data_IF_804414860680
#
_entry.id   IF_804414860680
#
_cell.length_a   1.000
_cell.length_b   1.000
_cell.length_c   1.000
_cell.angle_alpha   90.00
_cell.angle_beta   90.00
_cell.angle_gamma   90.00
#
_symmetry.space_group_name_H-M   'P 1'
#
loop_
_entity.id
_entity.type
_entity.pdbx_description
1 polymer ?
#
# COMPACT_ATOMS: atom_id res chain seq x y z
N UNK A 1 2.86 0.14 4.13
CA UNK A 1 1.30 -0.07 4.31
C UNK A 1 0.61 -0.97 3.70
N UNK A 2 0.54 -2.07 5.39
CA UNK A 2 0.13 -3.14 4.92
C UNK A 2 -1.44 -3.31 5.09
N UNK A 3 -2.37 -3.31 3.38
CA UNK A 3 -3.89 -3.51 3.40
C UNK A 3 -3.99 -4.92 3.87
N UNK A 4 -4.74 -4.62 5.18
CA UNK A 4 -5.32 -5.77 5.58
C UNK A 4 -6.34 -6.46 4.62
N UNK A 5 -5.77 -7.26 4.14
CA UNK A 5 -6.87 -8.14 2.82
C UNK A 5 -7.83 -8.69 3.07
N UNK A 6 -8.00 -8.62 4.09
CA UNK A 6 -9.58 -8.95 5.12
C UNK A 6 -10.60 -7.82 4.61
N UNK A 7 -9.84 -6.59 4.39
CA UNK A 7 -11.38 -5.58 3.89
C UNK A 7 -11.33 -5.60 2.30
N UNK A 8 -10.41 -6.05 1.57
CA UNK A 8 -10.77 -6.31 -0.17
C UNK A 8 -11.33 -7.61 -0.56
N UNK A 9 -11.11 -8.80 0.78
CA UNK A 9 -11.93 -9.71 0.63
C UNK A 9 -13.40 -9.61 1.06
N UNK A 10 -13.88 -8.87 1.95
CA UNK A 10 -15.05 -8.31 2.66
C UNK A 10 -15.65 -7.52 1.14
N UNK A 11 -14.78 -6.36 0.78
CA UNK A 11 -15.67 -5.80 -0.58
C UNK A 11 -15.79 -6.20 -1.82
N UNK A 12 -14.38 -7.48 -2.11
CA UNK A 12 -14.86 -8.54 -3.46
C UNK A 12 -16.28 -9.64 -3.06
N UNK A 13 -16.43 -9.93 -1.77
CA UNK A 13 -17.87 -10.57 -1.56
C UNK A 13 -19.19 -9.87 -1.67
N UNK A 14 -19.34 -8.59 -1.54
CA UNK A 14 -20.27 -8.06 -1.80
C UNK A 14 -20.38 -7.41 -3.43
N UNK A 15 -19.69 -7.58 -4.29
CA UNK A 15 -19.44 -7.04 -5.47
C UNK A 15 -19.76 -8.54 -6.34
N UNK A 16 -19.84 -7.94 -7.87
CA UNK A 16 -19.95 -9.41 -8.78
C UNK A 16 -18.78 -9.69 -9.36
N UNK A 17 -18.79 -10.41 -9.04
CA UNK A 17 -17.09 -11.39 -9.17
C UNK A 17 -17.39 -12.85 -10.48
N UNK A 18 -18.57 -11.98 -10.72
CA UNK A 18 -18.22 -12.89 -12.45
C UNK A 18 -17.43 -12.04 -13.49
N UNK A 19 -16.37 -13.42 -14.31
CA UNK A 19 -15.42 -12.57 -15.19
C UNK A 19 -15.92 -12.99 -16.50
N UNK A 20 -16.66 -14.12 -16.63
CA UNK A 20 -17.57 -14.80 -17.77
C UNK A 20 -18.66 -15.63 -17.04
N UNK A 21 -19.58 -15.57 -17.87
CA UNK A 21 -20.92 -16.18 -17.72
C UNK A 21 -20.61 -17.74 -16.93
N UNK A 22 -19.58 -18.17 -16.71
CA UNK A 22 -19.63 -19.25 -16.18
C UNK A 22 -18.38 -19.58 -14.77
N UNK A 23 -17.58 -18.24 -14.85
CA UNK A 23 -16.52 -18.27 -14.17
C UNK A 23 -16.18 -17.30 -13.29
N UNK A 24 -16.66 -17.82 -12.26
CA UNK A 24 -16.38 -16.91 -10.32
C UNK A 24 -15.40 -16.73 -9.34
N UNK A 25 -14.86 -15.36 -9.58
CA UNK A 25 -13.22 -15.41 -8.47
C UNK A 25 -13.91 -15.73 -7.15
N UNK A 26 -13.18 -16.37 -6.33
CA UNK A 26 -13.06 -16.14 -5.27
C UNK A 26 -12.98 -15.01 -4.37
N UNK A 27 -13.76 -14.60 -3.41
CA UNK A 27 -13.45 -13.34 -2.85
C UNK A 27 -11.94 -12.79 -2.19
N UNK A 28 -11.68 -13.76 -2.19
CA UNK A 28 -9.71 -14.44 -1.11
C UNK A 28 -8.74 -14.27 -2.00
N UNK A 29 -9.27 -14.57 -3.24
CA UNK A 29 -8.42 -14.78 -4.56
C UNK A 29 -7.89 -13.44 -4.87
N UNK A 30 -8.49 -12.18 -5.12
CA UNK A 30 -8.00 -10.93 -5.37
C UNK A 30 -6.35 -10.40 -4.91
N UNK A 31 -6.11 -10.96 -3.54
CA UNK A 31 -4.47 -10.71 -3.48
C UNK A 31 -3.86 -11.12 -4.33
N UNK A 32 -4.23 -12.23 -4.92
CA UNK A 32 -3.08 -12.99 -6.17
C UNK A 32 -2.57 -12.13 -7.38
N UNK A 33 -3.41 -10.74 -7.55
CA UNK A 33 -3.33 -10.00 -8.21
C UNK A 33 -2.22 -8.89 -7.89
N UNK A 34 -1.98 -8.60 -6.51
CA UNK A 34 -0.80 -8.11 -5.80
C UNK A 34 0.56 -9.13 -6.29
N UNK A 35 0.45 -9.82 -5.98
CA UNK A 35 1.55 -10.72 -6.06
C UNK A 35 1.86 -11.23 -7.37
N UNK A 36 1.18 -11.66 -8.37
CA UNK A 36 1.19 -11.24 -9.90
C UNK A 36 2.17 -9.97 -10.32
N UNK A 37 1.48 -8.68 -9.85
CA UNK A 37 2.09 -7.64 -10.24
C UNK A 37 3.80 -7.68 -9.87
N UNK A 38 3.87 -7.78 -8.26
CA UNK A 38 5.18 -7.56 -7.67
C UNK A 38 6.20 -8.76 -8.58
N UNK A 39 5.66 -10.03 -9.03
CA UNK A 39 6.52 -10.84 -9.83
C UNK A 39 7.10 -10.23 -10.85
N UNK A 40 6.09 -10.01 -11.73
CA UNK A 40 6.22 -8.90 -13.24
C UNK A 40 6.78 -8.15 -12.99
N UNK A 41 6.72 -7.15 -11.86
CA UNK A 41 7.60 -5.91 -12.08
C UNK A 41 9.29 -6.66 -11.48
N UNK A 42 9.60 -7.33 -10.53
CA UNK A 42 10.76 -7.80 -10.20
C UNK A 42 11.19 -8.12 -11.47
N UNK A 43 10.94 -9.39 -12.01
CA UNK A 43 10.85 -9.41 -14.34
C UNK A 43 11.56 -8.32 -14.51
N UNK A 44 10.37 -7.40 -14.45
CA UNK A 44 10.80 -5.91 -15.86
C UNK A 44 12.03 -5.31 -15.07
N UNK A 45 11.99 -5.29 -14.13
CA UNK A 45 13.35 -4.18 -13.30
C UNK A 45 14.43 -4.67 -13.76
N UNK A 46 14.42 -6.07 -13.22
CA UNK A 46 15.87 -6.99 -13.56
C UNK A 46 16.13 -7.00 -15.05
N UNK A 47 15.81 -6.69 -15.95
CA UNK A 47 15.61 -7.38 -17.23
C UNK A 47 15.73 -6.04 -17.89
N UNK A 48 15.20 -5.33 -17.61
CA UNK A 48 14.69 -3.90 -18.73
C UNK A 48 15.53 -2.52 -17.60
N UNK A 49 14.92 -2.30 -16.12
CA UNK A 49 15.40 -1.06 -15.39
C UNK A 49 16.86 -1.18 -15.64
N UNK A 50 17.29 -2.11 -14.71
CA UNK A 50 18.82 -2.25 -14.45
C UNK A 50 19.62 -1.85 -15.31
N UNK A 51 19.51 -2.80 -16.79
CA UNK A 51 20.33 -2.71 -18.05
C UNK A 51 20.19 -1.21 -18.63
N UNK A 52 19.20 -0.77 -18.46
CA UNK A 52 18.57 0.95 -19.06
C UNK A 52 19.75 1.98 -18.22
N UNK A 53 19.22 1.74 -16.84
CA UNK A 53 19.75 3.05 -16.11
C UNK A 53 21.60 2.56 -16.08
N UNK A 54 22.07 1.45 -16.07
CA UNK A 54 23.63 1.14 -16.06
C UNK A 54 24.36 1.73 -17.63
N UNK A 55 23.64 1.82 -18.92
CA UNK A 55 23.67 2.22 -20.08
C UNK A 55 23.81 3.68 -20.37
N UNK A 56 22.68 4.25 -19.18
CA UNK A 56 21.98 5.62 -19.53
C UNK A 56 22.72 6.65 -19.01
N UNK A 57 22.44 5.90 -17.15
CA UNK A 57 22.73 7.05 -16.11
C UNK A 57 23.84 6.62 -15.98
N UNK A 58 24.78 5.67 -16.38
CA UNK A 58 25.84 5.46 -15.53
C UNK A 58 25.71 4.84 -14.22
N UNK A 59 24.57 4.37 -13.39
CA UNK A 59 24.36 3.87 -12.42
C UNK A 59 24.16 2.53 -12.39
N UNK A 60 25.25 2.17 -12.61
CA UNK A 60 25.34 -0.08 -12.39
C UNK A 60 24.82 -0.47 -11.41
N UNK A 61 24.39 0.20 -9.81
CA UNK A 61 23.57 -0.65 -9.28
C UNK A 61 21.91 -0.25 -9.07
N UNK A 62 21.67 0.64 -10.60
CA UNK A 62 19.66 0.62 -10.15
C UNK A 62 19.79 2.36 -9.91
N UNK A 63 18.08 2.46 -9.35
CA UNK A 63 18.06 3.83 -8.44
C UNK A 63 18.26 3.82 -7.25
N UNK A 64 18.90 5.05 -6.66
CA UNK A 64 19.27 5.03 -5.15
C UNK A 64 18.22 4.73 -4.26
N UNK A 65 18.71 3.73 -3.35
CA UNK A 65 17.57 2.70 -2.12
C UNK A 65 16.60 4.06 -1.75
N UNK A 66 16.85 5.23 -1.38
CA UNK A 66 16.02 6.03 -1.00
C UNK A 66 14.97 6.62 -1.70
N UNK A 67 15.57 6.91 -2.88
CA UNK A 67 14.32 7.23 -4.18
C UNK A 67 13.69 6.13 -4.22
N UNK A 68 13.63 5.05 -4.09
CA UNK A 68 12.91 3.50 -4.33
C UNK A 68 11.88 3.58 -3.16
N UNK A 69 12.40 3.49 -1.98
CA UNK A 69 11.65 4.04 -0.67
C UNK A 69 10.60 5.19 -0.84
N UNK A 70 10.91 6.28 -0.99
CA UNK A 70 10.04 7.38 -1.15
C UNK A 70 9.09 7.37 -2.37
N UNK A 71 9.35 6.88 -3.57
CA UNK A 71 8.47 6.33 -4.40
C UNK A 71 7.46 5.34 -4.62
N UNK A 72 7.65 4.07 -3.49
CA UNK A 72 6.87 2.96 -2.90
C UNK A 72 5.86 3.51 -2.06
N UNK A 73 6.39 4.70 -1.14
CA UNK A 73 5.49 5.45 -0.44
C UNK A 73 4.28 6.34 -0.84
N UNK A 74 4.77 6.98 -2.49
CA UNK A 74 4.14 7.80 -2.76
C UNK A 74 2.92 7.18 -3.46
N UNK A 75 3.54 6.14 -4.51
CA UNK A 75 2.55 5.15 -5.20
C UNK A 75 1.62 4.47 -3.96
N UNK A 76 1.82 4.66 -2.98
CA UNK A 76 1.11 3.73 -1.97
C UNK A 76 0.12 4.62 -1.27
N UNK A 77 0.44 5.67 -1.00
CA UNK A 77 -0.59 6.92 -1.08
C UNK A 77 -1.97 7.13 -2.18
N UNK A 78 -1.36 6.87 -3.65
CA UNK A 78 -1.96 6.64 -4.63
C UNK A 78 -2.92 5.71 -4.59
N UNK A 79 -2.91 4.72 -4.47
CA UNK A 79 -3.15 3.28 -3.95
C UNK A 79 -4.75 3.62 -3.13
N UNK A 80 -4.03 3.92 -1.82
CA UNK A 80 -5.22 4.35 -1.19
C UNK A 80 -6.19 5.56 -1.35
N UNK A 81 -5.67 6.47 -2.22
CA UNK A 81 -6.77 7.28 -2.85
C UNK A 81 -8.13 6.60 -3.58
N UNK A 82 -7.02 5.81 -4.44
CA UNK A 82 -7.86 4.70 -6.01
C UNK A 82 -8.69 4.24 -4.79
N UNK A 83 -8.43 3.36 -3.83
CA UNK A 83 -9.02 2.31 -3.05
C UNK A 83 -10.57 3.64 -2.66
N UNK A 84 -10.47 4.45 -2.03
CA UNK A 84 -10.94 5.46 -1.53
C UNK A 84 -12.67 5.80 -2.03
N UNK A 85 -11.69 6.25 -3.66
CA UNK A 85 -12.34 6.74 -4.58
C UNK A 85 -13.47 5.65 -5.23
N UNK A 86 -13.00 4.29 -5.21
CA UNK A 86 -13.53 2.93 -5.55
C UNK A 86 -14.87 2.68 -4.71
N UNK A 87 -14.24 2.76 -3.53
CA UNK A 87 -15.37 2.41 -2.57
C UNK A 87 -16.54 3.30 -2.46
N UNK A 88 -16.08 4.91 -2.22
CA UNK A 88 -17.11 5.96 -2.47
C UNK A 88 -18.42 5.89 -3.68
N UNK A 89 -17.81 5.41 -4.99
CA UNK A 89 -18.68 4.87 -5.93
C UNK A 89 -19.43 3.63 -5.69
N UNK A 90 -19.07 2.32 -5.04
CA UNK A 90 -19.24 1.34 -4.61
C UNK A 90 -21.47 1.59 -3.94
N UNK A 91 -20.46 2.55 -2.54
CA UNK A 91 -21.27 2.91 -1.73
C UNK A 91 -22.08 3.08 -2.39
N UNK A 92 -21.95 4.67 -3.84
CA UNK A 92 -23.55 5.12 -3.94
C UNK A 92 -24.36 4.56 -4.56
N UNK A 93 -23.46 3.81 -5.41
CA UNK A 93 -24.03 2.60 -6.00
C UNK A 93 -25.16 1.58 -4.74
N UNK A 94 -24.72 1.02 -4.08
CA UNK A 94 -25.70 0.25 -3.08
C UNK A 94 -26.30 1.41 -2.40
N UNK A 95 -26.49 2.24 -2.03
CA UNK A 95 -27.78 3.30 -1.81
C UNK A 95 -28.51 3.81 -2.77
N UNK A 96 -28.14 3.84 -3.88
CA UNK A 96 -29.24 4.33 -5.56
C UNK A 96 -29.84 3.25 -5.47
N UNK A 97 -29.76 1.78 -5.48
CA UNK A 97 -30.44 0.44 -5.60
C UNK A 97 -31.29 0.14 -4.80
N UNK A 98 -31.19 1.16 -3.00
CA UNK A 98 -32.23 0.41 -1.84
C UNK A 98 -31.13 -0.34 -1.09
N UNK A 99 -30.18 -0.76 -1.60
CA UNK A 99 -29.31 -1.83 -0.62
C UNK A 99 -28.59 -1.81 0.53
N UNK A 100 -28.84 -0.43 1.08
CA UNK A 100 -28.04 -0.13 2.48
C UNK A 100 -28.65 -0.82 3.75
N UNK A 101 -29.65 -1.25 4.05
CA UNK A 101 -29.88 -2.13 5.18
C UNK A 101 -29.47 -3.31 4.37
N UNK A 102 -28.82 -4.08 3.38
CA UNK A 102 -28.55 -5.25 3.25
C UNK A 102 -26.78 -5.97 3.35
N UNK A 103 -27.01 -6.07 4.48
CA UNK A 103 -25.26 -6.52 4.20
C UNK A 103 -24.57 -7.26 3.49
N UNK A 104 -25.43 -8.11 2.47
CA UNK A 104 -24.69 -9.27 1.52
C UNK A 104 -25.69 -9.02 0.74
N UNK A 105 -25.96 -7.91 -0.09
CA UNK A 105 -26.90 -7.47 -1.07
C UNK A 105 -25.35 -7.23 -2.54
N UNK A 106 -25.17 -8.10 -3.36
CA UNK A 106 -24.43 -7.70 -4.50
C UNK A 106 -24.84 -6.98 -5.04
N UNK A 107 -23.57 -5.45 -4.83
CA UNK A 107 -23.61 -4.25 -6.03
C UNK A 107 -23.97 -4.64 -7.33
N UNK A 108 -24.30 -4.56 -8.48
CA UNK A 108 -24.27 -4.81 -9.61
C UNK A 108 -22.75 -4.33 -10.16
N UNK A 109 -21.83 -4.16 -9.51
CA UNK A 109 -20.57 -3.42 -9.54
C UNK A 109 -19.19 -4.86 -9.92
N UNK A 110 -18.74 -4.78 -10.98
CA UNK A 110 -17.67 -5.72 -10.53
C UNK A 110 -16.41 -5.75 -10.22
N UNK A 111 -16.16 -6.77 -9.49
CA UNK A 111 -15.13 -6.87 -8.47
C UNK A 111 -13.72 -6.54 -9.46
N UNK A 112 -13.72 -6.33 -10.48
CA UNK A 112 -12.40 -5.76 -11.34
C UNK A 112 -11.77 -4.54 -11.29
N UNK A 113 -13.05 -3.86 -10.46
CA UNK A 113 -12.52 -2.64 -9.95
C UNK A 113 -11.49 -2.24 -8.65
N UNK A 114 -11.11 -3.20 -8.18
CA UNK A 114 -10.28 -3.49 -7.18
C UNK A 114 -9.00 -3.79 -7.63
N UNK A 115 -8.57 -4.30 -8.77
CA UNK A 115 -7.28 -4.57 -9.46
C UNK A 115 -7.08 -3.57 -9.80
N UNK A 116 -6.85 -1.94 -10.09
CA UNK A 116 -5.89 -1.20 -10.09
C UNK A 116 -5.62 -0.57 -8.83
N UNK A 117 -6.42 -0.71 -7.60
CA UNK A 117 -5.61 -0.83 -6.12
C UNK A 117 -4.51 -1.51 -6.03
N UNK A 118 -5.00 -2.89 -6.18
CA UNK A 118 -4.18 -3.77 -6.06
C UNK A 118 -2.94 -4.00 -6.96
N UNK A 119 -3.00 -3.52 -8.15
CA UNK A 119 -1.98 -3.46 -8.92
C UNK A 119 -1.21 -2.06 -8.39
N UNK A 120 -1.23 -1.01 -7.64
CA UNK A 120 -0.90 -0.20 -7.17
C UNK A 120 -0.37 -0.32 -5.90
N UNK A 121 -0.39 -0.66 -5.38
CA UNK A 121 0.00 -1.63 -4.24
C UNK A 121 1.00 -2.60 -4.56
N UNK A 122 0.61 -3.54 -4.85
CA UNK A 122 1.82 -4.40 -5.38
C UNK A 122 3.48 -3.48 -6.58
N UNK A 123 3.13 -2.51 -7.25
CA UNK A 123 4.40 -1.89 -7.44
C UNK A 123 4.72 -1.01 -6.21
N UNK A 124 4.00 -0.60 -5.50
CA UNK A 124 4.70 0.04 -4.65
C UNK A 124 5.52 -0.99 -3.33
N UNK A 125 4.71 -2.17 -3.06
CA UNK A 125 5.55 -2.92 -2.27
C UNK A 125 6.92 -3.50 -2.84
N UNK A 126 6.64 -3.70 -4.11
CA UNK A 126 8.08 -4.33 -5.14
C UNK A 126 8.99 -3.18 -4.73
N UNK A 127 8.68 -1.87 -5.09
CA UNK A 127 9.66 -0.65 -5.06
C UNK A 127 10.03 -0.26 -3.91
N UNK A 128 9.58 -0.26 -3.02
CA UNK A 128 9.37 -0.14 -1.44
C UNK A 128 10.42 -1.10 -0.80
N UNK A 129 9.95 -2.44 -1.01
CA UNK A 129 10.93 -3.40 -0.02
C UNK A 129 12.24 -3.18 -0.52
N UNK A 130 12.63 -3.51 -2.03
CA UNK A 130 13.78 -3.32 -2.27
C UNK A 130 14.66 -2.60 -1.99
N UNK A 131 14.27 -1.19 -2.00
CA UNK A 131 14.92 -0.33 -1.35
C UNK A 131 14.81 0.04 0.12
N UNK A 132 14.05 -0.68 0.93
CA UNK A 132 13.99 -0.54 2.29
C UNK A 132 15.61 -1.74 2.89
N UNK A 133 15.53 -3.15 2.07
CA UNK A 133 16.36 -4.08 2.30
C UNK A 133 18.22 -3.70 2.07
N UNK A 134 18.09 -3.18 0.84
CA UNK A 134 19.28 -2.33 0.42
C UNK A 134 19.90 -1.27 1.39
N UNK A 135 19.14 -0.42 1.72
CA UNK A 135 18.97 0.51 2.79
C UNK A 135 19.84 -0.40 3.89
N UNK A 136 19.31 -1.21 4.79
CA UNK A 136 19.74 -2.06 5.61
C UNK A 136 20.90 -2.49 5.15
N UNK A 137 21.26 -3.16 4.49
CA UNK A 137 23.00 -3.58 4.18
C UNK A 137 23.55 -2.64 3.85
N UNK A 138 22.90 -1.57 2.99
CA UNK A 138 24.35 -0.06 3.58
C UNK A 138 24.22 0.47 4.77
N UNK A 139 23.71 0.42 5.68
CA UNK A 139 23.49 0.72 6.96
C UNK A 139 24.53 -0.46 7.65
N UNK A 140 24.07 -1.78 7.72
CA UNK A 140 24.46 -2.94 8.81
C UNK A 140 25.54 -3.64 6.96
N UNK A 141 27.06 -3.91 7.59
CA UNK A 141 27.82 -4.65 6.91
C UNK A 141 26.80 -5.98 6.34
N UNK A 142 26.99 -6.33 5.43
CA UNK A 142 26.73 -7.95 4.73
C UNK A 142 27.18 -8.82 5.63
N UNK A 143 28.20 -8.92 6.40
CA UNK A 143 28.12 -9.22 7.38
C UNK A 143 27.11 -9.82 8.77
N UNK A 144 26.25 -8.75 8.86
CA UNK A 144 24.97 -8.79 10.04
C UNK A 144 23.88 -8.92 8.79
N UNK A 145 23.64 -9.66 7.61
CA UNK A 145 22.29 -9.84 6.99
C UNK A 145 21.36 -9.98 7.30
N UNK A 146 21.73 -11.20 8.25
CA UNK A 146 20.52 -11.89 9.45
C UNK A 146 19.94 -10.77 10.08
N UNK A 147 20.65 -9.96 10.49
CA UNK A 147 20.50 -8.93 11.64
C UNK A 147 19.14 -8.04 10.73
N UNK A 148 19.91 -7.44 9.50
CA UNK A 148 19.11 -6.23 8.53
C UNK A 148 17.57 -7.27 8.52
N UNK A 149 17.91 -8.28 8.21
CA UNK A 149 16.04 -8.94 7.28
C UNK A 149 15.63 -8.97 8.98
N UNK A 150 16.28 -9.11 10.27
CA UNK A 150 15.24 -9.43 11.33
C UNK A 150 14.40 -8.10 11.75
N UNK A 151 15.47 -7.15 11.25
CA UNK A 151 14.21 -5.24 11.54
C UNK A 151 13.51 -4.96 10.95
N UNK A 152 14.21 -5.84 9.05
CA UNK A 152 12.56 -5.23 8.28
C UNK A 152 11.24 -6.21 8.98
N UNK A 153 11.45 -7.57 9.09
CA UNK A 153 10.56 -8.33 9.83
C UNK A 153 9.76 -7.82 10.87
N UNK A 154 10.58 -7.38 11.77
CA UNK A 154 10.42 -6.65 13.18
C UNK A 154 9.86 -5.51 12.55
N UNK A 155 10.04 -4.80 11.76
CA UNK A 155 9.30 -3.47 11.47
C UNK A 155 7.81 -3.41 10.61
N UNK A 156 7.83 -4.50 9.71
CA UNK A 156 6.41 -5.46 9.41
C UNK A 156 5.56 -5.89 10.52
N UNK A 157 6.14 -6.35 11.79
CA UNK A 157 5.46 -6.83 12.46
C UNK A 157 4.70 -5.67 13.52
N UNK A 158 5.58 -4.59 13.49
CA UNK A 158 5.08 -3.31 14.50
C UNK A 158 4.38 -2.70 13.11
N UNK A 159 4.05 -2.70 11.98
CA UNK A 159 3.10 -2.14 10.93
C UNK A 159 1.69 -2.82 10.89
N UNK A 160 1.92 -4.01 11.22
CA UNK A 160 0.75 -5.05 11.06
C UNK A 160 0.14 -4.44 12.64
N UNK A 161 0.86 -4.71 13.82
CA UNK A 161 0.39 -4.19 15.46
C UNK A 161 -0.35 -2.68 15.17
N UNK A 162 0.18 -1.84 14.91
CA UNK A 162 0.04 -0.36 14.43
C UNK A 162 -1.05 -0.32 13.66
N UNK A 163 -1.67 -0.71 12.66
CA UNK A 163 -2.50 -1.58 11.42
C UNK A 163 -3.64 -1.74 12.31
N UNK A 164 -3.86 -2.68 13.27
CA UNK A 164 -4.58 -3.42 14.13
C UNK A 164 -5.23 -2.29 15.50
N UNK A 165 -4.33 -1.88 15.61
CA UNK A 165 -4.76 -0.86 16.80
C UNK A 165 -5.46 0.77 15.59
N UNK A 166 -4.94 0.63 14.73
CA UNK A 166 -5.72 2.12 13.85
C UNK A 166 -7.37 1.59 13.75
N UNK A 167 -7.18 0.25 13.51
CA UNK A 167 -8.88 -0.38 13.31
C UNK A 167 -9.59 -0.19 14.62
N UNK A 168 -8.92 -0.35 15.80
CA UNK A 168 -9.18 -0.87 16.99
C UNK A 168 -9.92 0.48 17.15
N UNK A 169 -9.32 1.80 17.06
CA UNK A 169 -9.32 2.98 17.27
C UNK A 169 -10.42 4.07 16.73
N UNK A 170 -10.06 4.20 15.16
CA UNK A 170 -11.24 4.29 14.11
C UNK A 170 -12.57 3.27 14.48
N UNK A 171 -12.95 2.47 15.08
CA UNK A 171 -14.39 1.29 15.23
C UNK A 171 -14.26 2.47 16.64
N UNK A 172 -14.13 2.43 17.62
CA UNK A 172 -14.02 3.54 18.73
C UNK A 172 -14.62 4.88 18.84
N UNK A 173 -13.92 5.63 17.72
CA UNK A 173 -13.99 7.19 17.47
C UNK A 173 -15.25 7.23 16.46
N UNK A 174 -15.41 5.88 15.28
CA UNK A 174 -16.46 6.23 14.90
C UNK A 174 -18.08 5.80 15.22
N UNK A 175 -17.91 4.90 16.16
CA UNK A 175 -19.50 4.61 17.27
C UNK A 175 -19.84 5.19 18.06
N UNK A 176 -18.74 6.58 18.51
CA UNK A 176 -18.78 7.42 19.42
C UNK A 176 -20.27 8.58 19.19
N UNK A 177 -21.15 8.56 19.72
CA UNK A 177 -21.82 9.80 19.11
C UNK A 177 -23.17 9.02 18.44
N UNK A 178 -23.85 7.88 18.10
CA UNK A 178 -24.94 7.28 17.54
C UNK A 178 -24.75 7.65 16.33
N UNK A 179 -24.04 7.75 15.71
CA UNK A 179 -23.75 7.94 13.99
C UNK A 179 -22.83 6.78 13.71
N UNK A 180 -23.29 6.45 12.59
CA UNK A 180 -23.10 5.05 12.07
C UNK A 180 -21.26 4.55 11.56
N UNK A 181 -20.50 3.42 12.07
CA UNK A 181 -19.65 3.47 12.34
C UNK A 181 -19.21 3.05 10.69
N UNK A 182 -18.05 3.70 10.51
CA UNK A 182 -16.53 3.93 9.78
C UNK A 182 -16.47 2.22 9.13
N UNK A 183 -16.19 1.44 10.18
CA UNK A 183 -15.77 0.27 9.82
C UNK A 183 -17.18 -1.16 10.11
N UNK A 184 -18.42 -0.54 10.02
CA UNK A 184 -20.01 -1.06 10.66
C UNK A 184 -19.88 -2.58 9.76
N UNK A 185 -20.21 -3.45 10.75
CA UNK A 185 -20.29 -4.95 9.83
C UNK A 185 -21.10 -4.73 8.24
N UNK A 186 -21.83 -4.16 8.26
CA UNK A 186 -23.08 -4.07 7.21
C UNK A 186 -22.05 -2.89 6.34
N UNK A 187 -21.24 -3.40 5.50
CA UNK A 187 -20.25 -2.58 4.16
C UNK A 187 -20.64 -1.56 3.49
N UNK A 188 -22.67 -1.98 3.03
CA UNK A 188 -22.78 -1.12 2.51
C UNK A 188 -23.76 0.05 2.87
N UNK A 189 -23.55 0.36 4.50
CA UNK A 189 -23.76 1.26 5.50
C UNK A 189 -22.94 2.33 5.92
N UNK A 190 -21.58 1.15 5.97
CA UNK A 190 -20.34 1.86 6.93
C UNK A 190 -19.83 2.68 6.05
N UNK A 191 -18.91 3.50 6.30
CA UNK A 191 -17.80 4.79 5.75
C UNK A 191 -16.68 3.88 5.34
N UNK A 192 -16.17 3.10 4.63
CA UNK A 192 -15.22 2.40 4.82
C UNK A 192 -14.10 3.40 3.44
N UNK A 193 -14.82 4.31 2.96
CA UNK A 193 -14.43 5.34 2.37
C UNK A 193 -13.26 5.96 2.95
N UNK A 194 -14.14 6.36 4.15
CA UNK A 194 -13.13 7.40 4.71
C UNK A 194 -11.83 6.93 5.66
N UNK A 195 -11.99 5.62 6.09
CA UNK A 195 -11.16 4.68 6.33
C UNK A 195 -10.13 4.63 5.10
N UNK A 196 -10.15 4.15 4.23
CA UNK A 196 -9.26 4.35 2.82
C UNK A 196 -8.44 5.81 2.63
N UNK A 197 -9.10 7.31 2.87
CA UNK A 197 -9.10 8.97 3.03
C UNK A 197 -7.95 8.99 4.12
N UNK A 198 -8.57 8.28 5.44
CA UNK A 198 -7.36 8.21 6.84
C UNK A 198 -5.96 7.62 5.99
N UNK A 199 -6.35 6.72 5.85
CA UNK A 199 -4.88 5.62 5.32
C UNK A 199 -4.20 6.37 4.66
N UNK A 200 -4.85 7.84 3.79
CA UNK A 200 -3.81 8.27 2.61
C UNK A 200 -3.29 9.17 3.02
N UNK A 201 -4.64 9.60 3.98
CA UNK A 201 -3.31 11.18 4.64
C UNK A 201 -2.37 10.93 5.89
N UNK A 202 -2.28 9.37 6.04
CA UNK A 202 -1.22 8.71 7.39
C UNK A 202 0.05 8.55 6.27
N UNK A 203 -0.51 7.67 4.93
CA UNK A 203 0.61 7.22 4.40
C UNK A 203 1.32 8.93 3.54
N UNK A 204 0.46 9.81 3.41
CA UNK A 204 1.56 11.22 2.71
C UNK A 204 2.14 11.45 3.84
N UNK A 205 1.96 11.99 4.94
CA UNK A 205 2.31 12.20 6.26
C UNK A 205 3.54 11.33 6.47
N UNK A 206 3.83 10.09 6.09
CA UNK A 206 4.69 9.28 6.10
C UNK A 206 5.92 9.50 5.13
N UNK A 207 5.31 9.71 3.76
CA UNK A 207 5.91 9.88 3.01
C UNK A 207 6.43 11.44 3.33
N UNK A 208 6.16 12.40 3.44
CA UNK A 208 6.64 13.71 3.73
C UNK A 208 7.61 13.60 5.28
N UNK A 209 7.55 12.87 5.79
CA UNK A 209 8.58 12.68 6.74
C UNK A 209 10.10 12.02 6.42
N UNK A 210 9.70 10.65 5.25
CA UNK A 210 10.72 9.95 5.02
C UNK A 210 11.50 10.93 4.02
N UNK A 211 10.67 11.84 3.36
CA UNK A 211 11.82 12.94 2.30
C UNK A 211 12.68 14.00 3.56
N UNK A 212 11.93 14.71 4.59
CA UNK A 212 12.60 15.20 5.71
C UNK A 212 14.04 14.57 5.85
N UNK A 213 13.51 13.17 6.33
CA UNK A 213 14.88 12.42 6.47
C UNK A 213 16.13 12.06 5.71
N UNK A 214 15.29 12.13 4.25
CA UNK A 214 16.32 12.29 3.13
C UNK A 214 17.34 13.31 2.65
N UNK A 215 16.38 14.75 3.13
CA UNK A 215 17.00 15.75 3.02
C UNK A 215 17.68 15.71 4.36
N UNK A 216 17.71 15.75 5.40
CA UNK A 216 18.59 16.33 6.56
C UNK A 216 19.77 15.08 6.60
N UNK A 217 19.69 13.80 5.65
CA UNK A 217 20.97 12.85 5.81
C UNK A 217 21.94 13.14 4.75
N UNK A 218 21.40 14.41 3.20
CA UNK A 218 22.29 14.53 3.00
C UNK A 218 22.90 15.73 2.84
N UNK A 219 22.30 16.43 4.04
CA UNK A 219 22.33 18.02 4.19
C UNK A 219 23.97 17.87 5.07
N UNK A 220 23.78 16.27 5.90
CA UNK A 220 24.90 16.20 7.14
C UNK A 220 26.24 15.45 6.36
N UNK A 221 25.95 14.46 5.54
CA UNK A 221 26.79 13.98 4.28
C UNK A 221 27.96 15.13 3.71
N UNK A 222 27.17 16.77 3.25
CA UNK A 222 27.36 17.61 2.60
C UNK A 222 28.80 18.04 3.85
N UNK A 223 27.95 18.84 4.85
CA UNK A 223 28.75 19.36 5.85
C UNK A 223 30.03 18.22 6.49
N UNK A 224 29.85 17.86 6.59
CA UNK A 224 30.74 16.55 6.72
C UNK A 224 32.00 16.59 5.56
N UNK A 225 31.61 16.47 4.72
CA UNK A 225 32.91 16.31 3.65
C UNK A 225 33.10 17.95 3.35
N UNK A 226 32.60 18.80 3.93
CA UNK A 226 33.69 20.46 3.33
C UNK A 226 34.26 20.32 4.71
N UNK A 227 33.87 20.05 5.88
CA UNK A 227 34.42 20.05 7.51
C UNK A 227 35.91 19.00 7.19
N UNK A 228 36.18 17.97 6.06
CA UNK A 228 37.38 17.13 6.11
C UNK A 228 37.87 17.70 5.05
N UNK A 229 37.59 19.07 3.87
CA UNK A 229 38.54 19.82 2.96
C UNK A 229 39.04 20.51 3.19
N UNK A 230 38.84 21.20 4.59
CA UNK A 230 39.22 22.51 5.14
C UNK A 230 40.70 21.84 6.20
#
# INVERSE_FOLDING_TARGET
>A
VILNNNFTTLQAKIMDRHITSGFEIPPGSFGVISVVTITCWIAFYDHAVVPLLAKYCGMPRGLDPKVRIALGLLLSCISMIVAGVVESIRRKMAISNGMEDQPNAVVGMSAMWLAPQLILVGFAEAINSIGQIELYYAILSKSMSSLAMALFTLGMAIANLVGGLLIDLVDVFSSTGGKENWLSTNLNKGHLDYYYFLLAFLAFINYMYCLICCRVNDSSKGSISTRLND
#
